data_IF_607245088172
#
_entry.id   IF_607245088172
#
_cell.length_a   1.000
_cell.length_b   1.000
_cell.length_c   1.000
_cell.angle_alpha   90.00
_cell.angle_beta   90.00
_cell.angle_gamma   90.00
#
_symmetry.space_group_name_H-M   'P 1'
#
loop_
_entity.id
_entity.type
_entity.pdbx_description
1 polymer ?
#
# COMPACT_ATOMS: atom_id res chain seq x y z
N UNK A 1 -21.01 44.35 19.36
CA UNK A 1 -22.09 43.65 19.40
C UNK A 1 -21.55 42.01 19.24
N UNK A 2 -22.04 41.57 20.52
CA UNK A 2 -21.51 40.04 20.90
C UNK A 2 -22.15 39.12 20.51
N UNK A 3 -21.98 38.47 19.37
CA UNK A 3 -23.22 37.15 19.54
C UNK A 3 -22.16 35.75 19.91
N UNK A 4 -22.62 35.74 21.47
CA UNK A 4 -22.74 34.33 21.79
C UNK A 4 -22.94 33.49 21.09
N UNK A 5 -22.35 31.88 20.36
CA UNK A 5 -23.06 30.94 19.88
C UNK A 5 -23.35 29.87 21.19
N UNK A 6 -24.17 29.11 21.51
CA UNK A 6 -24.80 27.94 22.67
C UNK A 6 -24.04 26.95 21.82
N UNK A 7 -23.04 26.26 22.57
CA UNK A 7 -22.40 25.08 22.67
C UNK A 7 -23.57 23.69 22.86
N UNK A 8 -23.69 23.12 21.83
CA UNK A 8 -24.42 22.21 22.18
C UNK A 8 -23.41 20.78 22.28
N UNK A 9 -23.34 20.56 23.60
CA UNK A 9 -21.74 19.42 23.24
C UNK A 9 -22.84 18.17 23.03
N UNK A 10 -23.31 17.57 22.45
CA UNK A 10 -23.98 16.15 22.11
C UNK A 10 -23.13 14.73 21.95
N UNK A 11 -22.94 14.64 23.75
CA UNK A 11 -21.83 13.40 24.04
C UNK A 11 -22.18 12.20 23.59
N UNK A 12 -22.07 11.33 22.72
CA UNK A 12 -23.22 9.72 22.50
C UNK A 12 -21.91 8.76 22.96
N UNK A 13 -22.06 8.24 23.79
CA UNK A 13 -21.37 6.77 24.36
C UNK A 13 -21.63 6.02 23.91
N UNK A 14 -20.83 5.61 22.43
CA UNK A 14 -21.61 4.16 21.80
C UNK A 14 -20.64 3.13 22.60
N UNK A 15 -21.15 1.99 23.50
CA UNK A 15 -20.28 0.81 23.96
C UNK A 15 -20.86 -0.30 23.00
N UNK A 16 -19.48 -0.66 22.03
CA UNK A 16 -19.92 -1.88 21.23
C UNK A 16 -19.14 -3.12 22.09
N UNK A 17 -20.34 -4.01 22.25
CA UNK A 17 -19.24 -5.18 23.24
C UNK A 17 -18.30 -5.94 22.21
N UNK A 18 -17.33 -6.31 22.07
CA UNK A 18 -16.97 -7.63 21.45
C UNK A 18 -17.25 -8.89 21.11
N UNK A 19 -17.64 -9.52 20.24
CA UNK A 19 -17.85 -10.91 19.75
C UNK A 19 -16.75 -11.74 19.33
N UNK A 20 -16.12 -12.14 20.17
CA UNK A 20 -15.13 -13.77 19.66
C UNK A 20 -15.76 -14.76 19.03
N UNK A 21 -14.76 -15.00 18.16
CA UNK A 21 -15.75 -16.40 16.69
C UNK A 21 -14.30 -16.40 16.31
N UNK A 22 -14.03 -18.26 16.40
CA UNK A 22 -13.27 -19.14 16.11
C UNK A 22 -12.30 -19.17 14.98
N UNK A 23 -10.98 -19.68 15.21
CA UNK A 23 -10.17 -20.25 14.08
C UNK A 23 -10.79 -21.27 13.14
N UNK A 24 -10.03 -22.02 12.35
CA UNK A 24 -10.25 -22.43 11.25
C UNK A 24 -9.41 -23.08 10.49
N UNK A 25 -8.37 -23.77 10.39
CA UNK A 25 -7.31 -24.34 9.80
C UNK A 25 -8.21 -25.98 8.88
N UNK A 26 -8.17 -26.02 8.31
CA UNK A 26 -7.89 -27.08 7.10
C UNK A 26 -7.13 -27.45 6.01
N UNK A 27 -5.82 -28.30 6.50
CA UNK A 27 -4.70 -28.58 5.40
C UNK A 27 -5.57 -29.48 4.12
N UNK A 28 -5.30 -29.41 3.41
CA UNK A 28 -5.31 -30.81 2.31
C UNK A 28 -4.00 -31.17 1.80
N UNK A 29 -3.19 -32.23 2.68
CA UNK A 29 -2.07 -33.22 2.33
C UNK A 29 -2.93 -34.19 1.48
N UNK A 30 -1.99 -34.83 0.34
CA UNK A 30 -2.27 -36.16 -0.80
C UNK A 30 -2.00 -35.54 -2.06
N UNK A 31 -0.61 -36.60 -2.45
CA UNK A 31 -0.23 -38.00 -2.58
C UNK A 31 -1.11 -37.88 -4.02
N UNK A 32 0.22 -37.73 -5.15
CA UNK A 32 1.07 -39.16 -5.79
C UNK A 32 0.35 -39.89 -6.41
N UNK A 33 1.26 -39.78 -8.03
CA UNK A 33 0.86 -41.37 -8.85
C UNK A 33 2.25 -41.49 -9.36
N UNK A 34 3.27 -41.63 -9.20
CA UNK A 34 4.24 -42.28 -10.40
C UNK A 34 3.95 -43.16 -10.72
N UNK A 35 4.24 -42.86 -12.36
CA UNK A 35 3.92 -44.17 -13.38
C UNK A 35 5.46 -44.30 -14.41
N UNK A 36 6.03 -45.82 -14.27
CA UNK A 36 7.41 -45.92 -15.01
C UNK A 36 7.36 -46.54 -16.45
N UNK A 37 7.85 -46.06 -16.75
CA UNK A 37 8.89 -46.70 -18.03
C UNK A 37 8.17 -47.58 -19.52
N UNK A 38 7.87 -47.97 -20.52
CA UNK A 38 9.01 -47.36 -21.91
C UNK A 38 8.65 -47.77 -23.12
N UNK A 39 9.41 -47.94 -24.16
CA UNK A 39 9.93 -46.95 -25.14
C UNK A 39 9.23 -46.98 -26.69
N UNK A 40 9.22 -46.11 -27.70
CA UNK A 40 9.39 -46.18 -29.01
C UNK A 40 10.18 -45.54 -29.60
N UNK A 41 11.18 -45.16 -30.22
CA UNK A 41 11.74 -44.79 -31.19
C UNK A 41 11.39 -43.93 -32.20
N UNK A 42 11.70 -42.35 -32.45
CA UNK A 42 11.42 -41.70 -33.43
C UNK A 42 12.51 -39.96 -32.72
N UNK A 43 13.21 -40.25 -33.85
CA UNK A 43 14.12 -39.38 -34.39
C UNK A 43 13.29 -38.22 -35.05
N UNK A 44 13.93 -36.93 -35.11
CA UNK A 44 13.74 -35.76 -34.49
C UNK A 44 12.62 -34.37 -35.12
N UNK A 45 11.73 -33.92 -34.61
CA UNK A 45 11.21 -32.76 -35.19
C UNK A 45 11.51 -31.76 -34.51
N UNK A 46 12.05 -30.91 -34.64
CA UNK A 46 12.08 -29.22 -33.79
C UNK A 46 11.00 -28.26 -34.07
N UNK A 47 10.20 -28.69 -32.91
CA UNK A 47 9.56 -26.86 -32.75
C UNK A 47 9.37 -26.37 -31.54
N UNK A 48 9.43 -25.48 -31.61
CA UNK A 48 10.14 -24.20 -30.87
C UNK A 48 9.82 -24.04 -29.67
N UNK A 49 10.89 -24.01 -28.51
CA UNK A 49 10.72 -23.70 -27.19
C UNK A 49 10.38 -22.06 -27.06
N UNK A 50 9.35 -22.10 -26.63
CA UNK A 50 9.31 -20.44 -26.83
C UNK A 50 9.83 -20.38 -24.97
N UNK A 51 10.93 -20.41 -25.12
CA UNK A 51 11.61 -19.78 -23.78
C UNK A 51 11.32 -18.06 -24.08
N UNK A 52 11.35 -17.37 -22.72
CA UNK A 52 11.05 -16.31 -22.04
C UNK A 52 12.78 -15.61 -22.93
N UNK A 53 13.09 -14.44 -23.27
CA UNK A 53 14.05 -14.34 -24.11
C UNK A 53 14.92 -13.60 -22.44
N UNK A 54 16.10 -14.53 -22.95
CA UNK A 54 17.31 -13.71 -21.69
C UNK A 54 17.66 -12.44 -22.32
N UNK A 55 17.56 -11.86 -20.96
CA UNK A 55 17.76 -10.57 -21.21
C UNK A 55 19.40 -9.89 -21.73
N UNK A 56 19.79 -9.21 -23.02
CA UNK A 56 20.56 -9.06 -23.58
C UNK A 56 21.78 -8.36 -22.74
N UNK A 57 22.87 -9.10 -22.59
CA UNK A 57 23.85 -7.93 -21.70
C UNK A 57 24.26 -6.55 -22.33
N UNK A 58 24.01 -5.56 -21.58
CA UNK A 58 23.96 -4.07 -21.94
C UNK A 58 22.33 -3.54 -21.66
N UNK A 59 21.55 -3.99 -21.11
CA UNK A 59 20.36 -3.32 -20.73
C UNK A 59 20.42 -2.56 -19.55
N UNK A 60 20.18 -1.33 -19.19
CA UNK A 60 20.25 -0.85 -18.05
C UNK A 60 18.95 -1.15 -16.93
N UNK A 61 19.39 -2.64 -16.44
CA UNK A 61 18.22 -2.87 -15.23
C UNK A 61 17.50 -2.12 -14.17
N UNK A 62 16.97 -0.76 -14.78
CA UNK A 62 16.14 -0.04 -14.08
C UNK A 62 16.18 -0.76 -12.96
N UNK A 63 16.87 -0.07 -11.74
CA UNK A 63 16.15 -0.81 -10.30
C UNK A 63 14.55 -0.53 -10.07
N UNK A 64 14.07 -1.42 -9.97
CA UNK A 64 12.43 -1.40 -9.51
C UNK A 64 12.50 -0.27 -8.20
N UNK A 65 12.53 0.52 -8.47
CA UNK A 65 12.86 1.24 -6.93
C UNK A 65 11.47 2.07 -6.78
N UNK A 66 10.09 1.12 -6.49
CA UNK A 66 9.51 1.84 -5.55
C UNK A 66 9.92 2.30 -4.22
N UNK A 67 10.99 3.43 -4.28
CA UNK A 67 11.60 4.09 -3.58
C UNK A 67 10.58 4.74 -2.42
N UNK A 68 10.16 4.22 -1.30
CA UNK A 68 8.76 5.25 -0.65
C UNK A 68 8.54 3.91 0.41
N UNK A 69 8.96 4.29 1.58
CA UNK A 69 8.09 3.53 2.82
C UNK A 69 6.64 4.11 3.08
N UNK A 70 6.28 3.58 3.87
CA UNK A 70 4.75 3.89 4.61
C UNK A 70 5.31 5.20 5.52
N UNK A 71 3.93 5.95 5.71
CA UNK A 71 3.72 7.27 6.28
C UNK A 71 2.29 6.95 7.06
N UNK A 72 2.60 7.56 8.25
CA UNK A 72 1.29 7.78 9.35
C UNK A 72 0.70 9.39 9.20
N UNK A 73 -0.41 9.69 8.62
CA UNK A 73 -0.79 11.12 8.78
C UNK A 73 -0.98 11.44 10.06
N UNK A 74 0.19 12.69 10.28
CA UNK A 74 -0.53 13.68 11.47
C UNK A 74 -1.13 14.69 11.76
N UNK A 75 -1.04 15.17 10.55
CA UNK A 75 -1.90 16.35 10.49
C UNK A 75 -2.66 16.33 9.14
N UNK A 76 -3.91 17.53 9.22
CA UNK A 76 -4.24 17.19 8.02
C UNK A 76 -5.19 19.01 7.94
N UNK A 77 -4.16 19.55 7.16
CA UNK A 77 -5.02 21.32 6.39
C UNK A 77 -6.40 20.56 5.42
N UNK A 78 -7.30 20.94 5.76
CA UNK A 78 -8.55 20.64 3.99
C UNK A 78 -8.88 21.39 3.43
N UNK A 79 -8.13 23.08 3.90
CA UNK A 79 -8.21 24.40 3.56
C UNK A 79 -7.43 24.56 2.55
N UNK A 80 -6.18 24.36 3.00
CA UNK A 80 -4.96 24.33 2.24
C UNK A 80 -4.50 23.37 1.25
N UNK A 81 -5.39 21.98 1.58
CA UNK A 81 -5.39 21.08 0.70
C UNK A 81 -3.92 20.12 1.34
N UNK A 82 -3.78 19.73 2.28
CA UNK A 82 -1.89 19.09 2.45
C UNK A 82 -2.06 18.33 3.75
N UNK A 83 -1.05 17.51 4.26
CA UNK A 83 -0.99 16.73 5.18
C UNK A 83 0.48 16.69 5.62
N UNK A 84 0.92 16.46 6.69
CA UNK A 84 1.56 16.13 6.93
C UNK A 84 1.93 14.76 7.52
N UNK A 85 2.97 13.93 7.39
CA UNK A 85 3.09 12.53 7.63
C UNK A 85 4.35 12.18 8.16
N UNK A 86 4.31 11.07 8.99
CA UNK A 86 5.64 10.86 9.64
C UNK A 86 6.16 9.31 9.35
N UNK A 87 7.26 9.13 8.82
CA UNK A 87 8.03 8.03 8.26
C UNK A 87 9.41 7.56 9.06
N UNK A 88 8.74 7.86 10.52
CA UNK A 88 10.18 7.57 11.55
C UNK A 88 10.33 6.59 11.54
N UNK A 89 9.69 5.22 10.99
CA UNK A 89 9.62 3.67 10.97
C UNK A 89 10.26 3.36 9.17
N UNK A 90 10.82 4.10 8.41
CA UNK A 90 10.36 4.73 7.18
C UNK A 90 11.70 4.99 6.52
N UNK A 91 11.92 4.72 4.95
CA UNK A 91 12.65 5.35 4.47
C UNK A 91 11.59 6.66 4.30
N UNK A 92 12.13 7.96 3.70
CA UNK A 92 11.18 8.97 3.22
C UNK A 92 11.46 8.91 1.75
N UNK A 93 10.17 8.96 0.91
CA UNK A 93 10.15 8.88 -0.65
C UNK A 93 10.37 10.32 -1.16
N UNK A 94 11.06 10.20 -2.53
CA UNK A 94 11.46 11.49 -3.15
C UNK A 94 10.05 12.35 -3.37
N UNK A 95 10.22 13.28 -3.82
CA UNK A 95 9.32 14.39 -4.48
C UNK A 95 8.72 13.87 -5.39
N UNK A 96 7.32 14.62 -5.90
CA UNK A 96 6.26 13.85 -6.87
C UNK A 96 5.96 12.54 -6.94
N UNK A 97 6.41 11.75 -5.58
CA UNK A 97 5.58 10.09 -5.65
C UNK A 97 4.33 10.51 -5.79
N UNK A 98 3.29 9.93 -5.97
CA UNK A 98 2.07 9.55 -5.90
C UNK A 98 1.62 8.25 -4.45
N UNK A 99 1.21 8.75 -3.65
CA UNK A 99 0.84 7.61 -2.22
C UNK A 99 -0.51 7.81 -2.58
N UNK A 100 -0.68 6.36 -1.69
CA UNK A 100 -2.77 6.31 -1.82
C UNK A 100 -2.80 6.66 0.03
N UNK A 101 -3.64 6.71 0.68
CA UNK A 101 -3.99 6.69 2.13
C UNK A 101 -4.76 5.58 2.10
N UNK A 102 -4.65 5.07 3.44
CA UNK A 102 -5.82 4.04 3.89
C UNK A 102 -6.28 4.41 5.32
N UNK A 103 -7.32 3.95 5.81
CA UNK A 103 -7.87 4.17 6.58
C UNK A 103 -8.39 2.63 6.88
N UNK A 104 -7.51 1.95 8.11
CA UNK A 104 -7.21 0.09 7.52
C UNK A 104 -7.38 -0.04 6.63
N UNK A 105 -8.36 -0.87 5.72
CA UNK A 105 -7.83 -1.65 4.61
C UNK A 105 -8.32 -0.76 3.23
N UNK A 106 -9.28 0.12 3.40
CA UNK A 106 -9.99 0.82 2.47
C UNK A 106 -9.28 2.08 2.33
N UNK A 107 -8.61 2.17 1.28
CA UNK A 107 -8.33 3.22 0.17
C UNK A 107 -9.08 4.56 0.44
N UNK A 108 -8.62 5.73 1.36
CA UNK A 108 -9.72 6.73 1.31
C UNK A 108 -8.91 8.09 1.03
N UNK A 109 -7.85 8.01 -0.14
CA UNK A 109 -7.23 9.19 -0.79
C UNK A 109 -5.62 9.03 -1.45
N UNK A 110 -5.68 9.99 -2.16
CA UNK A 110 -4.16 10.10 -2.96
C UNK A 110 -3.81 11.62 -2.29
N UNK A 111 -2.67 11.44 -2.28
CA UNK A 111 -1.56 12.37 -2.14
C UNK A 111 -0.18 12.54 -2.71
N UNK A 112 0.15 13.66 -3.28
CA UNK A 112 1.40 13.73 -3.73
C UNK A 112 2.42 14.79 -3.31
N UNK A 113 3.53 13.87 -2.62
CA UNK A 113 4.63 14.28 -2.32
C UNK A 113 5.45 15.62 -2.84
N UNK A 114 5.43 16.60 -1.56
CA UNK A 114 6.30 18.10 -2.43
C UNK A 114 7.49 18.13 -2.21
N UNK A 115 8.30 17.50 -1.50
CA UNK A 115 9.69 17.63 -1.33
C UNK A 115 9.91 18.00 -0.03
N UNK A 116 8.73 18.75 1.05
CA UNK A 116 9.34 19.30 1.79
C UNK A 116 9.37 18.38 3.37
N UNK A 117 10.43 18.07 3.97
CA UNK A 117 10.77 17.46 5.04
C UNK A 117 11.25 18.19 6.19
N UNK A 118 10.78 17.66 7.27
CA UNK A 118 11.55 18.12 8.55
C UNK A 118 12.30 16.89 9.29
N UNK A 119 13.37 16.22 9.59
CA UNK A 119 13.53 15.30 10.29
C UNK A 119 12.82 13.27 9.92
N UNK A 120 12.10 13.21 9.92
CA UNK A 120 10.72 12.24 9.85
C UNK A 120 9.69 12.43 8.99
N UNK A 121 9.10 13.91 9.49
CA UNK A 121 8.22 14.31 9.28
C UNK A 121 8.82 14.97 7.47
N UNK A 122 7.25 14.72 6.39
CA UNK A 122 6.87 15.35 5.19
C UNK A 122 5.62 15.44 4.92
N UNK A 123 5.47 16.74 4.12
CA UNK A 123 4.63 17.69 3.29
C UNK A 123 3.80 16.46 2.63
N UNK A 124 2.59 15.94 2.34
CA UNK A 124 1.88 15.90 0.49
C UNK A 124 0.67 16.70 0.37
N UNK A 125 0.83 16.85 -0.65
CA UNK A 125 -0.69 17.69 -1.21
C UNK A 125 -1.72 16.84 -1.61
N UNK A 126 -2.93 17.19 -0.77
CA UNK A 126 -3.96 15.98 -1.20
C UNK A 126 -4.67 16.46 -2.50
N UNK A 127 -4.48 15.33 -3.26
CA UNK A 127 -5.28 15.16 -5.05
C UNK A 127 -6.50 14.71 -4.31
N UNK A 128 -7.01 13.83 -4.02
CA UNK A 128 -8.24 13.40 -3.61
C UNK A 128 -8.75 12.47 -2.13
N UNK A 129 -9.78 12.08 -1.97
CA UNK A 129 -10.27 11.90 -0.57
C UNK A 129 -10.79 12.33 0.67
N UNK A 130 -11.16 11.86 1.58
CA UNK A 130 -11.34 12.29 3.19
C UNK A 130 -10.42 12.01 3.87
N UNK A 131 -9.11 12.06 3.88
CA UNK A 131 -7.94 11.93 4.57
C UNK A 131 -7.93 12.72 5.60
N UNK A 132 -7.79 12.07 7.15
CA UNK A 132 -7.87 12.39 8.13
C UNK A 132 -6.32 12.22 9.03
N UNK A 133 -5.82 12.47 10.04
CA UNK A 133 -4.95 12.10 11.02
C UNK A 133 -5.20 10.68 11.24
N UNK A 134 -4.41 10.16 11.70
CA UNK A 134 -3.86 8.72 11.97
C UNK A 134 -4.21 7.68 10.77
N UNK A 135 -4.54 7.98 9.31
CA UNK A 135 -4.74 7.74 8.00
C UNK A 135 -3.42 6.64 7.84
N UNK A 136 -3.02 5.86 7.12
CA UNK A 136 -1.57 5.11 6.75
C UNK A 136 -1.66 5.54 5.13
N UNK A 137 -0.21 6.11 4.52
CA UNK A 137 -0.05 6.68 3.35
C UNK A 137 0.97 5.63 2.74
N UNK A 138 1.27 4.76 1.74
CA UNK A 138 1.63 4.01 1.03
C UNK A 138 1.94 4.25 -0.06
N UNK A 139 3.25 3.80 -0.83
CA UNK A 139 3.44 4.31 -2.26
C UNK A 139 2.00 3.41 -3.30
N UNK A 140 1.90 3.87 -4.55
CA UNK A 140 1.41 3.47 -5.68
C UNK A 140 0.68 1.81 -5.95
#
# INVERSE_FOLDING_TARGET
>A
MTRRLAIHTLLSVGVCIASVGCNSIKGFVGMSRDSELQPVTQKPVVKPVNQPPFPLPGTPVQPLRVAGGQGKVMLVDKELGFIVADFAYSQLPPAEQRYYAYRGNLQVGEVIITGQTDETFLVADINKGDIRAGDLIRPE
#
